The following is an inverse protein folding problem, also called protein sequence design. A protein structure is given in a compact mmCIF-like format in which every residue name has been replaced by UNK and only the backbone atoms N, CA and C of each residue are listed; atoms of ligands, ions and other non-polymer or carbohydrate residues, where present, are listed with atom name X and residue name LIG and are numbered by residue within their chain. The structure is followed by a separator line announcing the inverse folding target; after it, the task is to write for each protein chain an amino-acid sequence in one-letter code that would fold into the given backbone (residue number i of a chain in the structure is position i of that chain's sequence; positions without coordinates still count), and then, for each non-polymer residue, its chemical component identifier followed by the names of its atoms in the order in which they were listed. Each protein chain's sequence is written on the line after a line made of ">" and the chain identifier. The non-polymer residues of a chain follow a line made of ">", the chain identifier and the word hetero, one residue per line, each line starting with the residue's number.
data_IF_593066914400
#
_entry.id   IF_593066914400
#
_cell.length_a   1.000
_cell.length_b   1.000
_cell.length_c   1.000
_cell.angle_alpha   90.00
_cell.angle_beta   90.00
_cell.angle_gamma   90.00
#
_symmetry.space_group_name_H-M   'P 1'
#
loop_
_entity.id
_entity.type
_entity.pdbx_description
1 polymer ?
#
# COMPACT_ATOMS: atom_id res chain seq x y z
N UNK A 1 11.01 1.40 -3.55
CA UNK A 1 10.48 -0.20 -3.28
C UNK A 1 9.64 -0.70 -4.69
N UNK A 2 9.47 -1.93 -5.21
CA UNK A 2 8.24 -2.65 -6.02
C UNK A 2 7.06 -2.52 -4.69
N UNK A 3 6.23 -2.12 -5.93
CA UNK A 3 4.61 -2.18 -5.07
C UNK A 3 3.76 -2.98 -6.44
N UNK A 4 2.97 -3.55 -5.11
CA UNK A 4 1.88 -4.01 -6.00
C UNK A 4 0.11 -3.90 -5.04
N UNK A 5 -0.31 -3.56 -5.37
CA UNK A 5 -1.92 -3.84 -4.77
C UNK A 5 -3.36 -3.99 -5.67
N UNK A 6 -3.49 -5.25 -5.02
CA UNK A 6 -4.16 -6.31 -5.69
C UNK A 6 -5.48 -6.03 -5.11
N UNK A 7 -7.01 -6.45 -5.26
CA UNK A 7 -8.02 -6.56 -5.10
C UNK A 7 -8.92 -7.94 -5.56
N UNK A 8 -9.54 -8.41 -4.69
CA UNK A 8 -9.82 -9.68 -5.47
C UNK A 8 -10.41 -9.66 -6.73
N UNK A 9 -10.70 -8.88 -7.18
CA UNK A 9 -11.64 -8.23 -8.96
C UNK A 9 -9.83 -7.71 -9.64
N UNK A 10 -9.41 -7.35 -9.20
CA UNK A 10 -8.25 -6.88 -10.16
C UNK A 10 -6.94 -6.33 -9.68
N UNK A 11 -6.10 -6.00 -9.98
CA UNK A 11 -4.92 -4.99 -10.49
C UNK A 11 -4.73 -4.10 -10.04
N UNK A 12 -4.61 -3.33 -8.86
CA UNK A 12 -4.92 -1.51 -8.60
C UNK A 12 -4.02 -0.76 -8.80
N UNK A 13 -2.73 -1.28 -8.42
CA UNK A 13 -1.71 -0.85 -8.61
C UNK A 13 -0.47 -1.72 -8.90
N UNK A 14 0.49 -1.49 -10.10
CA UNK A 14 1.87 -2.61 -9.90
C UNK A 14 2.91 -1.77 -10.37
N UNK A 15 3.73 -1.28 -10.01
CA UNK A 15 4.95 -0.54 -10.33
C UNK A 15 6.10 -0.28 -9.60
N UNK A 16 6.98 0.68 -9.59
CA UNK A 16 7.67 1.43 -8.37
C UNK A 16 7.32 2.24 -7.59
N UNK A 17 7.39 2.37 -6.48
CA UNK A 17 6.76 3.75 -5.62
C UNK A 17 8.42 4.09 -4.50
N UNK A 18 8.13 5.75 -4.33
CA UNK A 18 9.29 6.07 -3.54
C UNK A 18 8.44 5.90 -2.02
N UNK A 19 7.03 5.92 -2.05
CA UNK A 19 6.24 6.42 -0.67
C UNK A 19 4.82 5.72 -0.57
N UNK A 20 4.35 4.66 0.10
CA UNK A 20 3.16 3.91 0.14
C UNK A 20 2.83 4.40 2.01
N UNK A 21 1.71 5.84 1.55
CA UNK A 21 0.58 6.04 2.70
C UNK A 21 -0.30 5.30 2.88
N UNK A 22 -0.90 4.92 4.44
CA UNK A 22 -1.94 4.00 3.92
C UNK A 22 -2.72 3.95 5.98
N UNK A 23 -3.58 3.92 6.39
CA UNK A 23 -4.64 3.65 7.87
C UNK A 23 -4.46 2.80 7.99
N UNK A 24 -4.02 2.38 9.47
CA UNK A 24 -3.53 1.07 9.87
C UNK A 24 -4.63 0.89 11.34
N UNK A 25 -4.88 0.24 12.25
CA UNK A 25 -5.30 0.04 13.35
C UNK A 25 -4.62 0.66 14.34
N UNK A 26 -3.90 1.18 14.02
CA UNK A 26 -2.98 1.67 15.24
C UNK A 26 -3.01 3.14 14.84
N UNK A 27 -3.33 3.89 13.73
CA UNK A 27 -2.76 5.26 13.08
C UNK A 27 -2.57 4.84 11.92
N UNK A 28 -2.18 6.27 11.63
CA UNK A 28 -1.89 6.41 9.78
C UNK A 28 0.61 6.03 10.25
N UNK A 29 0.48 5.59 8.60
CA UNK A 29 1.88 5.18 8.59
C UNK A 29 1.81 5.37 7.40
N UNK A 30 3.06 5.87 6.95
CA UNK A 30 3.40 5.80 5.82
C UNK A 30 5.13 5.18 5.51
N UNK A 31 4.91 3.85 4.54
CA UNK A 31 5.79 3.08 4.06
C UNK A 31 7.12 3.95 3.06
N UNK A 32 8.24 3.91 3.33
CA UNK A 32 9.31 4.49 2.46
C UNK A 32 9.77 3.33 1.86
N UNK A 33 10.57 3.65 0.97
CA UNK A 33 11.83 2.94 0.11
C UNK A 33 12.90 2.21 1.22
N UNK A 34 13.04 0.56 0.88
CA UNK A 34 13.98 0.39 2.08
C UNK A 34 13.41 0.22 3.41
N UNK A 35 12.20 0.26 3.72
CA UNK A 35 11.33 0.17 4.82
C UNK A 35 11.81 -1.38 5.61
N UNK A 36 12.06 -1.24 6.82
CA UNK A 36 11.97 -3.03 7.37
C UNK A 36 10.89 -3.58 7.25
N UNK A 37 11.28 -5.14 7.06
CA UNK A 37 9.59 -6.14 7.08
C UNK A 37 8.83 -5.63 7.97
N UNK A 38 7.86 -5.60 7.93
CA UNK A 38 6.47 -5.21 8.44
C UNK A 38 5.27 -5.90 8.09
N UNK A 39 4.38 -6.57 8.88
CA UNK A 39 2.95 -6.58 8.36
C UNK A 39 1.99 -6.32 9.03
N UNK A 40 0.53 -5.24 8.67
CA UNK A 40 -0.02 -4.75 9.36
C UNK A 40 -1.63 -5.12 8.75
N UNK A 41 -2.44 -5.15 9.23
CA UNK A 41 -4.23 -5.10 9.00
C UNK A 41 -4.18 -3.49 8.75
N UNK A 42 -5.02 -3.12 7.73
CA UNK A 42 -5.39 -2.01 6.99
C UNK A 42 -6.88 -1.55 7.66
N UNK A 43 -7.23 -0.43 7.79
CA UNK A 43 -8.14 0.27 8.54
C UNK A 43 -8.87 1.08 6.95
N UNK A 44 -9.79 1.60 7.22
CA UNK A 44 -10.72 2.02 6.12
C UNK A 44 -10.39 3.25 6.13
N UNK A 45 -10.25 3.65 4.57
CA UNK A 45 -9.63 5.03 4.34
C UNK A 45 -8.70 4.99 2.58
N UNK A 46 -8.07 5.94 2.54
CA UNK A 46 -7.15 5.97 1.38
C UNK A 46 -6.17 5.71 1.48
N UNK A 47 -5.37 5.00 0.40
CA UNK A 47 -3.73 5.07 0.04
C UNK A 47 -3.28 5.46 -0.40
N UNK A 48 -2.67 6.42 -0.12
CA UNK A 48 -1.88 7.32 -0.85
C UNK A 48 -0.15 6.67 -1.44
N UNK A 49 -0.12 6.90 -3.27
CA UNK A 49 1.22 6.29 -3.13
C UNK A 49 1.95 7.22 -4.27
N UNK A 50 3.14 7.46 -3.58
CA UNK A 50 4.11 8.44 -4.57
C UNK A 50 4.75 7.31 -5.66
N UNK A 51 4.92 7.65 -6.91
CA UNK A 51 5.76 6.86 -7.72
C UNK A 51 7.30 7.49 -8.03
N UNK A 52 8.09 6.53 -8.59
CA UNK A 52 9.42 7.27 -8.90
C UNK A 52 8.86 8.27 -10.14
N UNK A 53 7.78 8.68 -10.84
CA UNK A 53 7.91 9.86 -11.58
C UNK A 53 7.24 11.08 -10.61
N UNK A 54 7.15 11.38 -9.40
CA UNK A 54 6.54 11.61 -8.47
C UNK A 54 5.32 11.88 -8.57
N UNK A 55 4.47 11.42 -9.39
CA UNK A 55 3.05 11.30 -9.19
C UNK A 55 2.34 10.75 -8.67
N UNK A 56 1.35 11.20 -7.82
CA UNK A 56 0.16 10.88 -7.08
C UNK A 56 -0.51 10.17 -7.21
N UNK A 57 -0.90 8.66 -6.61
CA UNK A 57 -2.01 7.85 -6.64
C UNK A 57 -2.96 7.56 -5.48
N UNK A 58 -3.89 7.50 -5.69
CA UNK A 58 -4.94 7.41 -4.34
C UNK A 58 -6.20 6.28 -5.02
N UNK A 59 -5.86 5.58 -3.75
CA UNK A 59 -6.93 4.13 -3.72
C UNK A 59 -7.89 4.35 -2.66
N UNK A 60 -8.87 4.19 -2.96
CA UNK A 60 -9.99 4.21 -1.72
C UNK A 60 -10.25 2.94 -1.16
N UNK A 61 -10.06 2.13 -0.19
CA UNK A 61 -9.66 0.98 0.93
C UNK A 61 -10.76 0.85 1.85
N UNK A 62 -11.72 -0.71 1.95
CA UNK A 62 -12.48 -0.66 3.53
C UNK A 62 -11.59 -1.70 4.26
N UNK A 63 -11.03 -2.36 3.86
CA UNK A 63 -10.23 -3.11 4.58
C UNK A 63 -8.40 -3.88 3.68
N UNK A 64 -7.93 -4.74 4.71
CA UNK A 64 -6.67 -5.43 3.97
C UNK A 64 -5.52 -5.66 4.75
N UNK A 65 -4.62 -5.79 3.99
CA UNK A 65 -3.27 -5.79 4.59
C UNK A 65 -2.51 -5.40 3.68
N UNK A 66 -1.24 -5.23 4.60
CA UNK A 66 -0.19 -4.40 4.02
C UNK A 66 0.90 -5.50 4.14
N UNK A 67 2.13 -6.16 3.32
CA UNK A 67 3.17 -6.65 3.49
C UNK A 67 4.23 -5.94 2.90
N UNK A 68 5.47 -5.52 3.67
CA UNK A 68 6.82 -5.53 3.24
C UNK A 68 7.45 -6.57 4.09
N UNK A 69 8.12 -6.42 2.70
CA UNK A 69 9.45 -7.58 3.00
C UNK A 69 10.47 -7.39 3.00
N UNK A 70 11.49 -8.28 3.52
CA UNK A 70 13.29 -7.37 3.50
C UNK A 70 13.77 -7.65 1.82
N UNK A 71 12.90 -7.95 1.04
CA UNK A 71 13.66 -8.10 -0.80
C UNK A 71 12.86 -6.50 -1.12
N UNK A 72 12.73 -5.39 -0.22
CA UNK A 72 12.15 -4.07 -0.51
C UNK A 72 11.20 -3.91 -1.74
N UNK A 73 10.33 -5.01 -1.02
CA UNK A 73 8.83 -5.36 -1.84
C UNK A 73 7.39 -5.04 -0.92
N UNK A 74 6.86 -4.33 -1.66
CA UNK A 74 5.45 -3.80 -0.47
C UNK A 74 4.38 -4.66 -1.80
N UNK A 75 3.68 -5.55 -0.66
CA UNK A 75 2.05 -5.88 -1.30
C UNK A 75 1.17 -5.58 -0.42
N UNK A 76 0.03 -5.32 -0.99
CA UNK A 76 -1.70 -4.30 -0.58
C UNK A 76 -2.23 -5.62 -1.05
N UNK A 77 -3.00 -6.37 -0.35
CA UNK A 77 -4.58 -6.91 -0.72
C UNK A 77 -5.31 -6.46 0.12
N UNK A 78 -6.30 -6.00 -0.37
CA UNK A 78 -7.20 -4.84 -0.32
C UNK A 78 -8.66 -4.94 -0.66
N UNK A 79 -9.35 -4.83 0.07
CA UNK A 79 -11.38 -5.05 -0.77
C UNK A 79 -11.39 -3.61 -0.52
N UNK A 80 -11.86 -3.06 -2.02
CA UNK A 80 -12.67 -2.11 -2.51
C UNK A 80 -13.60 -1.57 -1.35
N UNK A 81 -14.05 -0.37 -1.30
CA UNK A 81 -15.33 0.44 -1.09
C UNK A 81 -16.37 -0.11 -2.27
N UNK A 82 -17.55 -0.91 -1.76
CA UNK A 82 -19.04 -0.81 -2.21
C UNK A 82 -19.70 0.11 -3.35
#
# INVERSE_FOLDING_TARGET
>A
MKLAIYSLKKILFQGKAESVNCKTALGEITVLDHHRPLVTKLAPGVIKIIDKEKKDHYIPVSSGFLEMNSGNQAKLIVDEPV
#
